data_IF_683087899202
#
_entry.id   IF_683087899202
#
_cell.length_a   1.000
_cell.length_b   1.000
_cell.length_c   1.000
_cell.angle_alpha   90.00
_cell.angle_beta   90.00
_cell.angle_gamma   90.00
#
_symmetry.space_group_name_H-M   'P 1'
#
loop_
_entity.id
_entity.type
_entity.pdbx_description
1 polymer ?
#
# COMPACT_ATOMS: atom_id res chain seq x y z
N UNK A 1 32.04 8.05 0.44
CA UNK A 1 32.78 7.47 -0.41
C UNK A 1 32.42 6.11 -0.25
N UNK A 2 32.36 5.54 -1.63
CA UNK A 2 31.74 3.92 -1.68
C UNK A 2 32.47 3.54 -1.86
N UNK A 3 32.64 2.17 -1.13
CA UNK A 3 32.98 1.15 -1.15
C UNK A 3 32.58 0.36 -2.21
N UNK A 4 33.60 -0.14 -2.84
CA UNK A 4 33.57 -1.11 -4.16
C UNK A 4 32.89 -2.08 -4.08
N UNK A 5 31.11 -1.89 -4.56
CA UNK A 5 30.31 -3.08 -4.14
C UNK A 5 30.47 -4.51 -4.79
N UNK A 6 31.62 -4.07 -5.89
CA UNK A 6 31.54 -5.59 -7.28
C UNK A 6 32.02 -6.25 -6.47
N UNK A 7 33.01 -6.31 -5.86
CA UNK A 7 33.77 -7.73 -4.72
C UNK A 7 32.20 -8.12 -3.85
N UNK A 8 31.62 -7.86 -3.55
CA UNK A 8 30.12 -7.88 -2.69
C UNK A 8 29.54 -8.81 -3.58
N UNK A 9 29.12 -7.99 -4.33
CA UNK A 9 28.15 -8.68 -5.03
C UNK A 9 28.47 -10.10 -5.81
N UNK A 10 29.35 -9.95 -6.20
CA UNK A 10 30.55 -11.08 -6.89
C UNK A 10 31.01 -12.29 -6.12
N UNK A 11 31.99 -12.14 -4.75
CA UNK A 11 32.20 -12.68 -4.09
C UNK A 11 30.87 -13.50 -2.83
N UNK A 12 30.42 -12.54 -2.54
CA UNK A 12 29.27 -12.95 -1.22
C UNK A 12 28.31 -13.24 -1.86
N UNK A 13 27.15 -12.65 -2.85
CA UNK A 13 26.92 -12.93 -3.23
C UNK A 13 26.18 -14.12 -4.58
N UNK A 14 27.49 -14.38 -5.03
CA UNK A 14 27.71 -15.00 -6.51
C UNK A 14 27.23 -14.50 -7.70
N UNK A 15 27.15 -13.26 -7.73
CA UNK A 15 26.80 -12.94 -9.10
C UNK A 15 27.81 -12.88 -10.23
N UNK A 16 27.34 -12.93 -11.36
CA UNK A 16 28.28 -12.70 -12.49
C UNK A 16 28.33 -11.66 -12.61
N UNK A 17 29.83 -11.40 -13.40
CA UNK A 17 30.55 -9.74 -13.60
C UNK A 17 29.76 -8.92 -14.45
N UNK A 18 28.77 -9.32 -15.08
CA UNK A 18 27.80 -8.31 -15.97
C UNK A 18 26.78 -7.93 -15.28
N UNK A 19 25.84 -8.79 -14.64
CA UNK A 19 25.26 -8.50 -13.63
C UNK A 19 25.51 -7.75 -12.33
N UNK A 20 26.41 -7.86 -12.19
CA UNK A 20 27.47 -7.21 -10.39
C UNK A 20 27.24 -5.83 -10.79
N UNK A 21 28.09 -5.48 -12.08
CA UNK A 21 28.04 -4.51 -12.65
C UNK A 21 26.49 -3.40 -12.86
N UNK A 22 25.90 -4.07 -13.52
CA UNK A 22 24.64 -3.80 -13.64
C UNK A 22 23.90 -2.92 -12.75
N UNK A 23 24.04 -4.13 -11.38
CA UNK A 23 22.97 -3.41 -10.26
C UNK A 23 24.24 -2.67 -9.47
N UNK A 24 25.56 -2.54 -9.49
CA UNK A 24 25.76 -1.64 -8.83
C UNK A 24 25.75 0.08 -9.85
N UNK A 25 25.69 0.13 -10.97
CA UNK A 25 25.56 1.00 -12.11
C UNK A 25 24.12 1.77 -11.74
N UNK A 26 23.50 0.67 -11.32
CA UNK A 26 21.91 0.88 -10.81
C UNK A 26 21.75 1.81 -9.71
N UNK A 27 22.27 1.49 -8.50
CA UNK A 27 22.42 1.81 -7.70
C UNK A 27 23.23 3.18 -7.23
N UNK A 28 24.34 3.43 -7.91
CA UNK A 28 25.07 4.58 -7.92
C UNK A 28 24.36 5.77 -8.66
N UNK A 29 23.36 5.55 -9.50
CA UNK A 29 22.67 6.39 -10.12
C UNK A 29 21.63 6.84 -9.53
N UNK A 30 21.21 5.98 -8.69
CA UNK A 30 20.03 5.70 -7.79
C UNK A 30 20.28 6.65 -6.33
N UNK A 31 21.48 6.49 -5.83
CA UNK A 31 22.38 6.98 -4.95
C UNK A 31 22.92 8.65 -5.14
N UNK A 32 23.40 8.46 -6.34
CA UNK A 32 23.56 10.14 -7.06
C UNK A 32 22.64 11.30 -7.48
N UNK A 33 21.25 10.40 -7.34
CA UNK A 33 20.32 11.42 -7.39
C UNK A 33 19.47 11.34 -5.90
N UNK A 34 19.24 10.42 -4.99
CA UNK A 34 18.74 10.74 -4.13
C UNK A 34 19.10 10.92 -2.82
N UNK A 35 20.61 10.35 -3.18
CA UNK A 35 21.65 10.60 -1.95
C UNK A 35 21.14 9.85 -0.29
N UNK A 36 19.94 9.04 -0.73
CA UNK A 36 19.59 7.72 0.30
C UNK A 36 18.41 6.76 -0.29
N UNK A 37 18.71 5.80 -0.02
CA UNK A 37 18.42 4.24 -0.21
C UNK A 37 17.38 3.96 0.85
N UNK A 38 15.96 3.66 -0.03
CA UNK A 38 14.95 2.62 1.47
C UNK A 38 16.06 1.63 2.31
N UNK A 39 15.31 1.30 3.08
CA UNK A 39 15.79 0.32 3.82
C UNK A 39 14.75 -0.29 4.85
N UNK A 40 15.04 -1.31 5.50
CA UNK A 40 14.33 -1.72 7.09
C UNK A 40 14.02 -0.11 8.09
N UNK A 41 15.40 0.89 8.21
CA UNK A 41 14.23 1.64 8.69
C UNK A 41 13.70 3.15 7.71
N UNK A 42 14.31 2.74 6.89
CA UNK A 42 13.81 4.13 5.99
C UNK A 42 12.94 3.77 4.53
N UNK A 43 12.08 4.72 4.82
CA UNK A 43 11.00 4.78 4.16
C UNK A 43 11.29 5.85 3.02
N UNK A 44 11.47 5.89 1.82
CA UNK A 44 11.41 7.34 0.85
C UNK A 44 10.23 7.83 0.05
N UNK A 45 9.99 8.89 0.41
CA UNK A 45 8.67 9.78 -0.05
C UNK A 45 9.07 10.69 -1.20
N UNK A 46 8.77 10.40 -2.41
CA UNK A 46 8.76 11.21 -3.99
C UNK A 46 8.20 11.69 -3.91
N UNK A 47 7.76 13.31 -3.67
CA UNK A 47 6.76 13.60 -4.14
C UNK A 47 7.19 14.74 -5.64
N UNK A 48 6.72 14.08 -6.75
CA UNK A 48 6.89 14.67 -8.20
C UNK A 48 6.23 15.62 -8.67
N UNK A 49 6.73 16.92 -8.96
CA UNK A 49 6.12 18.04 -9.34
C UNK A 49 5.01 17.28 -10.91
N UNK A 50 4.15 17.48 -10.48
CA UNK A 50 3.29 17.57 -11.32
C UNK A 50 1.83 18.44 -11.29
N UNK A 51 0.68 18.05 -12.21
CA UNK A 51 -0.14 19.03 -12.28
C UNK A 51 -1.33 18.70 -11.07
N UNK A 52 -1.08 17.27 -10.49
CA UNK A 52 -1.68 17.27 -8.86
C UNK A 52 -0.42 16.68 -8.27
N UNK A 53 -0.65 16.70 -6.92
CA UNK A 53 0.35 16.30 -6.31
C UNK A 53 0.56 15.09 -6.12
N UNK A 54 1.89 14.38 -6.39
CA UNK A 54 1.67 12.89 -6.88
C UNK A 54 3.08 12.20 -5.88
N UNK A 55 2.81 11.68 -5.15
CA UNK A 55 3.74 10.37 -4.19
C UNK A 55 4.04 9.44 -4.69
N UNK A 56 5.47 9.32 -4.76
CA UNK A 56 5.96 8.00 -5.02
C UNK A 56 6.60 7.44 -3.66
N UNK A 57 6.06 6.24 -3.07
CA UNK A 57 6.69 6.06 -1.85
C UNK A 57 7.35 4.56 -2.06
N UNK A 58 8.41 4.77 -1.42
CA UNK A 58 9.74 3.27 -1.80
C UNK A 58 10.09 3.05 -0.47
N UNK A 59 9.35 1.70 -0.02
CA UNK A 59 9.49 1.00 0.68
C UNK A 59 10.54 -0.60 1.06
N UNK A 60 10.36 -1.25 0.45
CA UNK A 60 10.94 -2.53 -0.06
C UNK A 60 10.53 -3.97 1.31
N UNK A 61 9.34 -3.40 1.29
CA UNK A 61 8.96 -4.29 2.55
C UNK A 61 7.56 -5.34 2.24
N UNK A 62 7.33 -5.39 0.70
CA UNK A 62 6.49 -6.37 0.20
C UNK A 62 4.66 -5.63 0.32
N UNK A 63 3.94 -6.28 -0.60
CA UNK A 63 2.91 -5.85 -1.10
C UNK A 63 1.77 -5.44 -0.19
N UNK A 64 2.06 -6.41 1.00
CA UNK A 64 0.91 -6.79 2.72
C UNK A 64 1.34 -5.34 3.02
N UNK A 65 2.66 -4.81 3.43
CA UNK A 65 2.98 -3.64 4.27
C UNK A 65 2.49 -2.54 3.16
N UNK A 66 2.63 -2.32 1.98
CA UNK A 66 2.52 -1.30 0.84
C UNK A 66 0.94 -0.78 1.02
N UNK A 67 -0.11 -1.98 0.72
CA UNK A 67 -1.55 -1.80 1.15
C UNK A 67 -1.65 -1.12 2.26
N UNK A 68 -1.11 -1.87 3.61
CA UNK A 68 -1.61 -1.06 4.67
C UNK A 68 -0.90 0.50 4.82
N UNK A 69 0.10 0.47 4.39
CA UNK A 69 0.38 1.95 4.26
C UNK A 69 0.15 3.12 3.35
N UNK A 70 -0.65 2.54 2.47
CA UNK A 70 -0.98 3.11 1.05
C UNK A 70 -2.64 3.51 1.66
N UNK A 71 -3.34 2.36 2.46
CA UNK A 71 -4.85 2.79 2.66
C UNK A 71 -4.74 3.61 3.41
N UNK A 72 -3.66 3.54 5.12
CA UNK A 72 -3.79 4.35 5.92
C UNK A 72 -3.34 6.09 4.95
N UNK A 73 -2.51 6.06 4.40
CA UNK A 73 -2.15 7.35 3.82
C UNK A 73 -3.37 8.01 3.16
N UNK A 74 -4.14 6.93 2.20
CA UNK A 74 -5.30 7.76 1.75
C UNK A 74 -6.89 7.85 2.54
N UNK A 75 -6.21 7.15 3.81
CA UNK A 75 -7.30 7.26 4.60
C UNK A 75 -7.47 8.81 5.30
N UNK A 76 -6.01 8.98 5.65
CA UNK A 76 -5.53 10.41 6.48
C UNK A 76 -5.65 11.15 5.29
N UNK A 77 -5.25 11.23 4.18
CA UNK A 77 -5.91 11.97 2.95
C UNK A 77 -7.06 13.15 3.14
N UNK A 78 -8.13 11.82 3.01
CA UNK A 78 -9.32 11.88 3.00
C UNK A 78 -10.16 12.32 4.57
N UNK A 79 -9.21 12.52 5.83
CA UNK A 79 -9.97 12.76 6.67
C UNK A 79 -9.61 14.63 6.84
N UNK A 80 -8.27 14.50 6.31
CA UNK A 80 -7.71 16.31 5.47
C UNK A 80 -8.46 16.76 4.77
N UNK A 81 -10.18 16.16 3.78
CA UNK A 81 -10.51 16.95 2.77
C UNK A 81 -9.99 16.73 1.48
N UNK A 82 -8.77 16.00 1.38
CA UNK A 82 -7.54 15.73 0.44
C UNK A 82 -8.33 14.70 -0.52
N UNK A 83 -8.92 14.69 -1.70
CA UNK A 83 -9.66 13.50 -2.52
C UNK A 83 -7.80 12.74 -3.10
N UNK A 84 -8.28 11.71 -2.59
CA UNK A 84 -7.50 10.59 -3.56
C UNK A 84 -8.14 10.37 -5.08
N UNK A 85 -7.33 10.89 -6.20
CA UNK A 85 -7.45 10.47 -7.49
C UNK A 85 -7.07 9.59 -8.03
N UNK A 86 -5.88 8.56 -7.50
CA UNK A 86 -5.68 6.81 -8.08
C UNK A 86 -4.66 6.93 -6.90
N UNK A 87 -4.41 5.14 -6.33
CA UNK A 87 -4.12 5.17 -5.61
C UNK A 87 -3.53 3.28 -6.17
N UNK A 88 -2.16 3.37 -6.79
CA UNK A 88 -1.45 2.54 -7.08
C UNK A 88 -0.65 1.73 -6.32
N UNK A 89 -0.44 0.17 -6.22
CA UNK A 89 0.34 -0.21 -5.77
C UNK A 89 1.10 -1.74 -6.17
N UNK A 90 2.36 -1.90 -5.67
CA UNK A 90 3.54 -2.60 -6.17
C UNK A 90 4.43 -3.37 -4.80
N UNK A 91 5.28 -4.10 -5.27
CA UNK A 91 5.86 -4.99 -3.92
C UNK A 91 7.04 -3.75 -3.44
N UNK A 92 7.63 -2.95 -4.02
CA UNK A 92 8.38 -2.08 -3.77
C UNK A 92 7.69 -0.72 -3.08
N UNK A 93 6.92 -0.39 -3.05
CA UNK A 93 6.50 0.31 -2.84
C UNK A 93 4.83 0.86 -3.13
N UNK A 94 4.33 2.12 -3.72
CA UNK A 94 3.19 2.63 -3.91
C UNK A 94 3.18 4.17 -4.24
N UNK A 95 1.86 4.59 -5.27
CA UNK A 95 2.03 5.67 -5.43
C UNK A 95 0.45 6.33 -5.34
N UNK A 96 0.17 7.71 -4.88
CA UNK A 96 -0.68 8.07 -4.41
C UNK A 96 -0.79 9.63 -5.48
N UNK A 97 -2.12 10.14 -5.89
CA UNK A 97 -2.12 11.27 -6.68
C UNK A 97 -3.30 11.85 -6.04
N UNK A 98 -3.20 13.13 -5.45
CA UNK A 98 -4.09 13.88 -4.56
C UNK A 98 -4.49 15.10 -5.17
N UNK A 99 -5.10 15.92 -4.49
CA UNK A 99 -6.15 16.80 -5.08
C UNK A 99 -5.05 17.87 -4.84
N UNK A 100 -4.54 17.64 -3.25
CA UNK A 100 -3.88 18.72 -2.56
C UNK A 100 -2.65 18.29 -1.96
N UNK A 101 -2.03 18.90 -1.51
CA UNK A 101 -0.68 18.50 -0.73
C UNK A 101 -0.61 18.13 0.69
N UNK A 102 -0.18 16.79 1.08
CA UNK A 102 -0.71 16.46 2.31
C UNK A 102 0.86 16.49 3.34
N UNK A 103 1.01 16.47 4.49
CA UNK A 103 2.42 17.04 4.98
C UNK A 103 2.56 15.90 6.02
N UNK A 104 3.25 15.18 4.99
CA UNK A 104 4.26 13.71 5.43
C UNK A 104 4.55 13.29 6.38
N UNK A 105 4.55 14.38 7.46
CA UNK A 105 5.68 14.61 8.53
C UNK A 105 4.32 14.09 9.61
N UNK A 106 2.92 14.52 9.74
CA UNK A 106 2.31 14.54 10.78
C UNK A 106 1.54 12.84 10.55
N UNK A 107 2.37 11.90 9.21
CA UNK A 107 1.56 10.43 9.17
C UNK A 107 2.09 9.35 10.53
N UNK A 108 3.14 9.87 11.41
CA UNK A 108 3.22 8.94 12.25
C UNK A 108 2.49 9.28 13.62
N UNK A 109 1.81 11.24 13.71
CA UNK A 109 1.11 11.11 14.55
C UNK A 109 -0.28 10.67 14.08
N UNK A 110 -0.86 10.99 12.75
CA UNK A 110 -2.38 10.35 12.88
C UNK A 110 -2.14 8.93 12.62
N UNK A 111 -1.57 7.97 13.08
CA UNK A 111 -1.44 6.49 13.00
C UNK A 111 -1.37 6.28 14.92
N UNK A 112 -0.93 7.07 15.52
CA UNK A 112 -0.60 6.76 17.36
C UNK A 112 -2.13 7.09 17.58
N UNK A 113 -2.88 8.00 16.52
CA UNK A 113 -4.25 7.88 17.77
C UNK A 113 -4.82 6.29 17.02
N UNK A 114 -5.45 5.98 18.57
CA UNK A 114 -6.43 4.34 18.31
C UNK A 114 -7.47 4.80 16.89
N UNK A 115 -7.40 6.34 16.28
CA UNK A 115 -8.33 6.23 15.63
C UNK A 115 -7.82 5.74 14.12
N UNK A 116 -6.75 5.50 14.16
CA UNK A 116 -6.22 5.08 12.78
C UNK A 116 -6.34 3.81 12.08
N UNK A 117 -6.90 2.85 13.03
CA UNK A 117 -7.80 1.55 12.88
C UNK A 117 -9.06 2.14 11.53
N UNK A 118 -10.07 2.79 12.60
CA UNK A 118 -11.46 3.01 12.24
C UNK A 118 -11.28 3.64 10.99
N UNK A 119 -10.04 4.83 10.96
CA UNK A 119 -10.10 5.59 9.43
C UNK A 119 -9.68 4.72 8.35
N UNK A 120 -9.10 4.02 8.44
CA UNK A 120 -8.73 2.95 7.55
C UNK A 120 -9.76 1.77 6.84
N UNK A 121 -10.70 1.68 8.53
CA UNK A 121 -11.70 0.64 7.88
C UNK A 121 -12.71 1.17 7.13
N UNK A 122 -12.92 2.69 7.33
CA UNK A 122 -13.99 3.44 6.60
C UNK A 122 -13.49 3.65 5.15
N UNK A 123 -12.33 3.93 5.22
CA UNK A 123 -11.93 4.46 3.38
C UNK A 123 -11.89 2.81 2.85
N UNK A 124 -11.28 1.40 3.77
CA UNK A 124 -11.01 0.87 3.22
C UNK A 124 -12.73 -0.36 2.52
N UNK A 125 -13.85 -0.01 3.43
CA UNK A 125 -15.11 0.01 2.66
C UNK A 125 -15.13 0.32 1.10
N UNK A 126 -14.86 1.47 1.16
CA UNK A 126 -14.62 1.59 -0.30
C UNK A 126 -14.13 1.21 -1.47
N UNK A 127 -12.81 0.85 -1.04
CA UNK A 127 -11.94 0.16 -2.26
C UNK A 127 -12.35 -1.11 -2.67
N UNK A 128 -11.71 -1.29 -3.81
CA UNK A 128 -11.23 -2.44 -4.72
C UNK A 128 -11.30 -3.64 -3.80
N UNK A 129 -10.41 -3.69 -3.03
CA UNK A 129 -9.79 -4.99 -2.57
C UNK A 129 -11.06 -5.18 -1.62
N UNK A 130 -11.51 -4.30 -0.96
CA UNK A 130 -12.71 -4.59 0.11
C UNK A 130 -14.12 -5.70 -1.07
N UNK A 131 -14.17 -4.58 -1.88
CA UNK A 131 -15.25 -5.76 -3.24
C UNK A 131 -14.95 -6.80 -3.69
N UNK A 132 -13.30 -7.06 -3.90
CA UNK A 132 -12.64 -8.56 -3.84
C UNK A 132 -13.01 -9.14 -2.98
N UNK A 133 -12.60 -8.79 -1.86
CA UNK A 133 -13.07 -9.90 -0.58
C UNK A 133 -14.09 -10.56 -0.27
N UNK A 134 -15.09 -9.21 -0.32
CA UNK A 134 -16.88 -9.44 -0.13
C UNK A 134 -16.75 -10.49 -0.97
N UNK A 135 -16.74 -10.49 -2.12
CA UNK A 135 -17.26 -11.35 -3.48
C UNK A 135 -16.61 -13.09 -2.88
N UNK A 136 -15.55 -12.65 -2.57
CA UNK A 136 -15.12 -14.31 -2.08
C UNK A 136 -15.60 -14.76 -1.01
N UNK A 137 -15.98 -13.70 0.41
CA UNK A 137 -16.61 -14.44 1.23
C UNK A 137 -18.20 -14.60 0.94
N UNK A 138 -18.97 -13.45 0.50
CA UNK A 138 -20.29 -13.79 -0.03
C UNK A 138 -20.55 -15.27 -0.76
N UNK A 139 -19.45 -15.78 -1.89
CA UNK A 139 -19.22 -16.73 -2.34
C UNK A 139 -19.71 -18.29 -1.92
N UNK A 140 -18.69 -18.21 -0.22
CA UNK A 140 -18.18 -19.34 0.69
C UNK A 140 -19.44 -19.40 1.59
N UNK A 141 -20.03 -18.25 1.78
CA UNK A 141 -21.32 -17.98 2.31
C UNK A 141 -22.54 -18.57 1.67
N UNK A 142 -22.64 -18.98 0.40
CA UNK A 142 -23.48 -19.23 -0.82
C UNK A 142 -24.47 -18.15 -0.64
N UNK A 143 -24.46 -17.04 -0.63
CA UNK A 143 -24.74 -15.77 -0.50
C UNK A 143 -25.17 -15.22 -2.42
N UNK A 144 -23.97 -15.40 -2.99
CA UNK A 144 -23.92 -15.62 -4.25
C UNK A 144 -23.26 -17.20 -5.13
N UNK A 145 -24.74 -18.03 -5.53
CA UNK A 145 -23.78 -19.08 -6.02
C UNK A 145 -23.64 -19.02 -7.37
N UNK A 146 -22.55 -19.40 -7.62
CA UNK A 146 -22.40 -19.70 -8.82
C UNK A 146 -23.04 -20.58 -9.93
N UNK A 147 -23.54 -21.22 -9.42
CA UNK A 147 -24.46 -22.75 -10.30
C UNK A 147 -25.62 -22.49 -9.48
N UNK A 148 -27.06 -22.14 -9.86
CA UNK A 148 -27.81 -23.03 -9.98
C UNK A 148 -28.73 -23.53 -10.50
N UNK A 149 -29.10 -24.89 -9.95
CA UNK A 149 -29.22 -26.46 -10.48
C UNK A 149 -28.28 -26.63 -11.84
N UNK A 150 -28.52 -26.71 -12.97
CA UNK A 150 -27.48 -27.10 -14.00
C UNK A 150 -27.40 -25.98 -14.50
N UNK A 151 -27.65 -24.77 -14.63
CA UNK A 151 -26.98 -23.37 -14.85
C UNK A 151 -26.33 -22.95 -14.13
N UNK A 152 -24.79 -22.46 -14.94
CA UNK A 152 -23.94 -21.90 -14.65
C UNK A 152 -24.13 -20.49 -14.76
N UNK A 153 -24.10 -19.05 -13.74
CA UNK A 153 -23.93 -18.04 -13.87
C UNK A 153 -22.83 -17.88 -14.47
N UNK A 154 -23.06 -16.71 -15.42
CA UNK A 154 -22.16 -15.84 -16.26
C UNK A 154 -20.96 -14.92 -15.47
N UNK A 155 -19.93 -14.60 -15.54
CA UNK A 155 -18.97 -13.60 -15.00
C UNK A 155 -19.51 -12.23 -14.41
N UNK A 156 -19.98 -11.68 -15.63
CA UNK A 156 -20.39 -10.70 -15.68
C UNK A 156 -21.77 -10.34 -14.50
N UNK A 157 -22.56 -11.40 -14.73
CA UNK A 157 -24.41 -11.82 -13.92
C UNK A 157 -23.64 -11.56 -12.70
N UNK A 158 -22.95 -12.70 -12.61
CA UNK A 158 -22.35 -12.88 -10.84
C UNK A 158 -20.98 -11.74 -10.19
N UNK A 159 -20.87 -10.36 -11.09
CA UNK A 159 -20.16 -9.73 -10.54
C UNK A 159 -21.59 -8.65 -10.02
N UNK A 160 -22.17 -8.27 -11.34
CA UNK A 160 -23.32 -7.66 -10.93
C UNK A 160 -24.26 -8.02 -9.45
N UNK A 161 -24.22 -9.25 -9.48
CA UNK A 161 -25.15 -9.94 -7.84
C UNK A 161 -24.19 -9.56 -6.87
N UNK A 162 -23.42 -10.01 -7.03
CA UNK A 162 -21.74 -9.67 -5.53
C UNK A 162 -22.33 -7.90 -4.99
N UNK A 163 -22.26 -6.95 -6.12
CA UNK A 163 -22.32 -6.14 -6.06
C UNK A 163 -23.59 -5.13 -5.25
N UNK A 164 -24.49 -5.81 -6.20
CA UNK A 164 -25.96 -5.33 -5.58
C UNK A 164 -26.26 -5.99 -3.86
N UNK A 165 -25.69 -7.40 -3.55
CA UNK A 165 -25.61 -8.04 -2.08
C UNK A 165 -24.99 -7.32 -1.60
N UNK A 166 -23.57 -6.52 -1.51
CA UNK A 166 -22.90 -5.79 -1.13
C UNK A 166 -23.48 -4.14 -0.74
N UNK A 167 -24.04 -3.81 -1.52
CA UNK A 167 -24.52 -2.21 -1.05
C UNK A 167 -26.16 -2.50 -0.53
N UNK A 168 -26.38 -3.49 -0.54
CA UNK A 168 -27.36 -3.97 0.16
C UNK A 168 -27.10 -3.97 1.71
N UNK A 169 -26.37 -4.88 1.85
CA UNK A 169 -24.98 -5.21 2.88
C UNK A 169 -24.41 -4.22 3.79
N UNK A 170 -24.15 -3.41 3.15
CA UNK A 170 -23.25 -1.84 3.84
C UNK A 170 -24.41 -0.97 4.41
N UNK A 171 -26.01 -1.21 3.91
CA UNK A 171 -26.78 -0.22 4.58
C UNK A 171 -27.48 -1.43 6.00
N UNK A 172 -27.35 -2.36 6.31
CA UNK A 172 -27.53 -2.98 7.22
C UNK A 172 -27.19 -3.29 8.32
N UNK A 173 -27.35 -2.61 9.48
CA UNK A 173 -26.74 -2.89 11.00
C UNK A 173 -25.86 -4.22 10.90
N UNK A 174 -24.55 -4.09 11.91
CA UNK A 174 -23.63 -5.16 12.03
C UNK A 174 -23.77 -6.73 10.96
N UNK A 175 -23.92 -6.16 9.97
CA UNK A 175 -23.55 -7.27 8.51
C UNK A 175 -22.01 -7.75 9.20
N UNK A 176 -22.69 -9.19 9.45
CA UNK A 176 -21.52 -10.06 9.51
C UNK A 176 -20.33 -10.81 8.23
N UNK A 177 -21.25 -10.37 7.22
CA UNK A 177 -20.74 -10.60 5.99
C UNK A 177 -19.29 -9.30 5.60
N UNK A 178 -20.04 -8.11 6.15
CA UNK A 178 -19.14 -6.93 6.15
C UNK A 178 -17.87 -6.76 6.69
N UNK A 179 -18.39 -7.66 8.31
CA UNK A 179 -17.39 -7.59 9.27
C UNK A 179 -16.50 -8.70 8.98
N UNK A 180 -16.67 -9.90 8.51
CA UNK A 180 -15.67 -10.68 8.08
C UNK A 180 -15.28 -10.72 7.15
N UNK A 181 -15.60 -9.89 5.93
CA UNK A 181 -14.55 -9.35 4.75
C UNK A 181 -13.71 -8.37 5.35
N UNK A 182 -14.27 -7.28 6.05
CA UNK A 182 -13.13 -6.46 6.77
C UNK A 182 -11.66 -7.17 7.77
N UNK A 183 -12.23 -8.18 8.68
CA UNK A 183 -11.26 -9.03 9.31
C UNK A 183 -10.62 -9.39 8.32
N UNK A 184 -11.02 -10.45 7.42
CA UNK A 184 -9.70 -11.36 6.65
C UNK A 184 -9.08 -10.26 5.77
N UNK A 185 -9.40 -8.92 5.50
CA UNK A 185 -8.08 -7.94 4.93
C UNK A 185 -7.50 -7.54 6.36
N UNK A 186 -8.16 -6.93 6.91
CA UNK A 186 -7.27 -6.54 8.43
C UNK A 186 -6.06 -7.49 8.51
N UNK A 187 -6.38 -8.50 8.69
CA UNK A 187 -5.65 -9.74 9.47
C UNK A 187 -5.18 -10.96 8.53
N UNK A 188 -5.54 -10.87 6.83
CA UNK A 188 -5.01 -11.76 6.01
C UNK A 188 -4.01 -10.87 4.89
N UNK A 189 -4.76 -9.79 4.50
CA UNK A 189 -4.13 -9.14 3.56
C UNK A 189 -2.95 -7.82 4.05
N UNK A 190 -3.56 -7.00 4.83
CA UNK A 190 -2.63 -6.05 5.67
C UNK A 190 -1.48 -6.78 6.08
N UNK A 191 -0.07 -6.01 6.15
CA UNK A 191 0.75 -6.77 7.47
C UNK A 191 0.65 -5.66 8.53
N UNK A 192 -0.15 -5.20 9.13
CA UNK A 192 -0.56 -4.63 10.35
C UNK A 192 -0.10 -4.59 11.33
N UNK A 193 0.82 -5.76 11.89
CA UNK A 193 1.75 -5.68 12.39
C UNK A 193 2.96 -4.89 12.18
N UNK A 194 3.52 -5.15 11.22
CA UNK A 194 4.94 -4.63 10.73
C UNK A 194 4.51 -2.99 10.62
N UNK A 195 3.47 -2.78 10.29
CA UNK A 195 2.98 -0.90 10.30
C UNK A 195 3.49 -0.74 11.66
N UNK A 196 2.49 -1.30 12.47
CA UNK A 196 2.52 -0.91 14.20
C UNK A 196 3.74 -0.45 14.19
N UNK A 197 4.77 -1.94 13.81
CA UNK A 197 6.08 -2.00 14.65
C UNK A 197 7.05 -0.77 14.15
N UNK A 198 6.85 -0.46 12.84
CA UNK A 198 7.52 -0.03 11.96
C UNK A 198 7.23 1.82 12.61
N UNK A 199 5.75 2.26 12.88
CA UNK A 199 5.66 3.25 13.36
C UNK A 199 5.96 3.68 14.96
N UNK A 200 6.06 2.66 15.46
CA UNK A 200 6.38 2.65 16.94
C UNK A 200 7.55 2.93 17.22
N UNK A 201 8.55 2.17 16.60
CA UNK A 201 9.83 2.45 16.64
C UNK A 201 10.33 3.72 15.49
N UNK A 202 9.78 4.17 15.05
CA UNK A 202 10.19 5.79 14.53
C UNK A 202 10.63 6.95 15.72
N UNK A 203 9.99 6.71 17.25
CA UNK A 203 9.94 7.21 18.55
C UNK A 203 11.15 6.92 19.08
N UNK A 204 11.97 6.14 19.27
CA UNK A 204 12.77 5.44 19.50
C UNK A 204 14.34 5.22 19.59
N UNK A 205 14.04 4.84 17.52
CA UNK A 205 15.02 4.34 17.10
C UNK A 205 15.33 5.25 16.04
N UNK A 206 16.74 5.54 14.97
CA UNK A 206 16.45 6.05 13.71
C UNK A 206 15.77 5.43 12.76
N UNK A 207 14.45 5.49 13.09
CA UNK A 207 13.54 4.83 12.30
C UNK A 207 12.80 6.16 11.09
N UNK A 208 13.13 6.39 9.65
CA UNK A 208 12.75 7.79 8.94
C UNK A 208 11.56 7.63 8.27
N UNK A 209 10.67 8.23 7.87
CA UNK A 209 10.02 8.44 6.62
C UNK A 209 10.77 9.94 5.96
N UNK A 210 11.52 9.36 4.93
CA UNK A 210 12.31 10.84 4.49
C UNK A 210 11.15 11.71 3.27
N UNK A 211 11.01 12.46 3.09
CA UNK A 211 10.29 12.94 2.59
C UNK A 211 11.30 14.11 1.33
N UNK A 212 10.54 13.96 -0.13
CA UNK A 212 11.93 15.18 -0.87
C UNK A 212 10.78 15.42 -1.88
N UNK A 213 10.98 16.55 -2.39
CA UNK A 213 10.07 16.96 -3.54
C UNK A 213 11.27 16.85 -4.94
N UNK A 214 10.80 16.42 -5.99
CA UNK A 214 11.75 15.81 -7.20
C UNK A 214 10.94 16.18 -8.67
N UNK A 215 11.84 16.64 -9.35
CA UNK A 215 10.84 16.93 -10.73
C UNK A 215 10.36 15.63 -11.53
N UNK A 216 11.71 14.49 -11.17
CA UNK A 216 11.20 13.06 -11.87
C UNK A 216 11.81 12.07 -10.86
N UNK A 217 10.80 11.47 -10.82
CA UNK A 217 11.34 9.91 -9.69
C UNK A 217 12.48 9.69 -10.11
N UNK A 218 13.11 8.67 -8.94
CA UNK A 218 14.34 8.33 -9.12
C UNK A 218 14.33 6.93 -9.54
N UNK A 219 15.44 6.29 -9.90
CA UNK A 219 15.24 4.87 -11.05
C UNK A 219 14.28 3.72 -10.47
N UNK A 220 14.24 4.08 -9.18
CA UNK A 220 13.60 3.02 -7.76
C UNK A 220 12.25 2.78 -7.98
#
# INVERSE_FOLDING_TARGET
>A
MGEDSEPLLTNALGLNRPVALALKQFLDEHSATTFQVPSNDRILVEQVEAPLPTYVVTTCRGRAFNLALGYLFAGIATQDNVIVHELSFDENGFMAKLSHEVEISKIPEVFRNDTSEEVLQRYMMDSQLFAKRFREVSSRSMLNPRRIGSEEVSPKQYQQKAEAIMTKHRQMDESVIIREAMNEILNGDLDMKQLRNFISRMDSEDVRIVHRRVKMPSPL
#
